data_IF_260089067907
#
_entry.id   IF_260089067907
#
_cell.length_a   1.000
_cell.length_b   1.000
_cell.length_c   1.000
_cell.angle_alpha   90.00
_cell.angle_beta   90.00
_cell.angle_gamma   90.00
#
_symmetry.space_group_name_H-M   'P 1'
#
loop_
_entity.id
_entity.type
_entity.pdbx_description
1 polymer ?
#
# COMPACT_ATOMS: atom_id res chain seq x y z
N UNK A 1 3.91 -17.07 -20.05
CA UNK A 1 3.44 -15.56 -19.27
C UNK A 1 4.43 -14.33 -19.29
N UNK A 2 6.01 -15.15 -19.40
CA UNK A 2 6.80 -14.05 -19.33
C UNK A 2 6.87 -12.79 -19.98
N UNK A 3 6.67 -13.17 -21.41
CA UNK A 3 6.64 -11.96 -22.91
C UNK A 3 5.46 -11.18 -22.09
N UNK A 4 4.26 -11.66 -21.49
CA UNK A 4 3.14 -10.78 -21.32
C UNK A 4 3.28 -9.89 -20.42
N UNK A 5 3.94 -10.14 -18.92
CA UNK A 5 4.35 -9.58 -18.09
C UNK A 5 5.28 -8.59 -18.78
N UNK A 6 6.48 -8.72 -19.26
CA UNK A 6 7.59 -7.81 -19.85
C UNK A 6 6.75 -6.80 -20.91
N UNK A 7 6.06 -7.02 -21.64
CA UNK A 7 5.34 -6.31 -22.28
C UNK A 7 4.60 -5.17 -21.64
N UNK A 8 3.94 -5.59 -20.44
CA UNK A 8 3.18 -4.41 -19.55
C UNK A 8 4.22 -3.89 -18.96
N UNK A 9 5.44 -4.51 -18.46
CA UNK A 9 6.31 -3.38 -17.84
C UNK A 9 6.92 -2.14 -19.24
N UNK A 10 7.03 -2.77 -20.53
CA UNK A 10 7.38 -1.80 -21.26
C UNK A 10 6.26 -1.05 -21.60
N UNK A 11 5.20 -1.20 -21.38
CA UNK A 11 3.55 -0.57 -21.30
C UNK A 11 3.28 0.82 -20.36
N UNK A 12 3.90 0.29 -19.47
CA UNK A 12 4.16 1.34 -18.15
C UNK A 12 5.32 2.38 -18.40
N UNK A 13 7.10 2.09 -19.39
CA UNK A 13 7.20 3.00 -19.74
C UNK A 13 6.96 4.01 -20.81
N UNK A 14 5.89 3.64 -21.83
CA UNK A 14 5.82 3.92 -22.85
C UNK A 14 4.04 5.34 -22.66
N UNK A 15 3.42 4.68 -21.44
CA UNK A 15 2.59 5.46 -20.90
C UNK A 15 2.99 6.75 -20.46
N UNK A 16 4.35 6.58 -20.15
CA UNK A 16 5.43 8.17 -19.95
C UNK A 16 5.72 9.22 -21.02
N UNK A 17 5.32 8.60 -22.27
CA UNK A 17 5.25 9.45 -23.57
C UNK A 17 4.27 10.34 -23.77
N UNK A 18 2.79 9.59 -23.51
CA UNK A 18 1.95 9.81 -24.06
C UNK A 18 1.40 11.39 -22.89
N UNK A 19 0.40 12.08 -23.83
CA UNK A 19 0.04 13.66 -23.28
C UNK A 19 -0.68 13.78 -22.21
N UNK A 20 -0.59 13.98 -21.19
CA UNK A 20 -1.35 14.04 -19.85
C UNK A 20 -2.69 13.98 -19.70
N UNK A 21 -3.75 14.00 -20.74
CA UNK A 21 -4.92 14.04 -20.71
C UNK A 21 -5.49 12.31 -20.85
N UNK A 22 -4.77 12.05 -21.84
CA UNK A 22 -4.60 10.24 -22.01
C UNK A 22 -3.90 9.35 -20.92
N UNK A 23 -2.57 9.63 -20.03
CA UNK A 23 -2.33 9.42 -19.49
C UNK A 23 -2.53 8.00 -18.15
N UNK A 24 -4.18 9.26 -17.75
CA UNK A 24 -4.36 8.04 -16.22
C UNK A 24 -5.55 7.25 -17.07
N UNK A 25 -6.07 7.14 -18.41
CA UNK A 25 -6.92 6.08 -19.07
C UNK A 25 -6.23 5.08 -19.19
N UNK A 26 -5.02 5.42 -20.07
CA UNK A 26 -4.35 4.35 -20.35
C UNK A 26 -3.40 3.25 -19.12
N UNK A 27 -2.80 4.74 -18.08
CA UNK A 27 -2.88 3.62 -16.75
C UNK A 27 -3.55 2.67 -16.26
N UNK A 28 -5.04 3.11 -16.13
CA UNK A 28 -5.89 2.28 -15.48
C UNK A 28 -6.01 0.90 -16.26
N UNK A 29 -6.10 1.02 -17.69
CA UNK A 29 -5.97 -0.17 -18.80
C UNK A 29 -4.63 -0.68 -18.88
N UNK A 30 -3.43 -0.69 -18.16
CA UNK A 30 -2.39 -1.11 -18.00
C UNK A 30 -2.27 -1.86 -16.55
N UNK A 31 -3.08 -1.01 -15.81
CA UNK A 31 -3.03 -1.50 -14.56
C UNK A 31 -4.28 -2.92 -14.21
N UNK A 32 -5.19 -2.72 -15.10
CA UNK A 32 -6.44 -3.74 -15.30
C UNK A 32 -5.59 -4.97 -15.97
N UNK A 33 -4.82 -4.90 -16.82
CA UNK A 33 -4.06 -5.99 -17.72
C UNK A 33 -3.44 -6.95 -16.67
N UNK A 34 -2.21 -6.11 -16.07
CA UNK A 34 -1.40 -6.56 -14.86
C UNK A 34 -2.35 -7.58 -13.64
N UNK A 35 -3.28 -6.82 -13.04
CA UNK A 35 -4.32 -7.51 -12.47
C UNK A 35 -4.76 -8.75 -12.94
N UNK A 36 -5.33 -9.06 -14.65
CA UNK A 36 -5.75 -9.65 -15.06
C UNK A 36 -4.82 -11.10 -15.47
N UNK A 37 -3.34 -10.45 -15.57
CA UNK A 37 -2.49 -11.70 -16.43
C UNK A 37 -2.27 -12.50 -14.71
N UNK A 38 -2.14 -11.82 -13.40
CA UNK A 38 -1.66 -12.17 -12.12
C UNK A 38 -2.62 -13.42 -11.44
N UNK A 39 -4.28 -12.43 -11.93
CA UNK A 39 -5.18 -13.31 -11.61
C UNK A 39 -5.17 -14.68 -11.98
N UNK A 40 -4.91 -14.79 -14.09
CA UNK A 40 -5.06 -15.98 -14.09
C UNK A 40 -3.76 -17.10 -14.22
N UNK A 41 -2.92 -16.38 -13.78
CA UNK A 41 -1.51 -16.79 -13.39
C UNK A 41 -1.69 -17.63 -12.11
N UNK A 42 -2.56 -17.04 -11.13
CA UNK A 42 -3.11 -17.81 -9.93
C UNK A 42 -3.97 -18.84 -9.53
N UNK A 43 -4.84 -18.54 -10.64
CA UNK A 43 -5.97 -19.32 -10.65
C UNK A 43 -5.60 -20.68 -11.70
N UNK A 44 -4.24 -20.84 -12.55
CA UNK A 44 -3.13 -21.77 -13.38
C UNK A 44 -2.78 -22.63 -11.87
N UNK A 45 -1.86 -21.88 -11.12
CA UNK A 45 -0.80 -22.35 -10.40
C UNK A 45 -1.92 -23.43 -9.37
N UNK A 46 -3.01 -22.81 -8.81
CA UNK A 46 -3.76 -23.13 -8.45
C UNK A 46 -4.80 -24.77 -9.27
N UNK A 47 -5.14 -24.70 -10.28
CA UNK A 47 -5.22 -25.64 -11.26
C UNK A 47 -4.20 -26.52 -11.02
N UNK A 48 -3.22 -26.46 -11.60
CA UNK A 48 -1.62 -27.26 -11.33
C UNK A 48 -1.59 -28.17 -10.14
N UNK A 49 -1.64 -27.87 -8.90
CA UNK A 49 -1.62 -28.19 -7.56
C UNK A 49 -2.45 -28.80 -7.53
N UNK A 50 -4.36 -28.58 -7.78
CA UNK A 50 -5.27 -30.19 -7.70
C UNK A 50 -4.98 -30.90 -8.82
N UNK A 51 -4.28 -30.69 -9.70
CA UNK A 51 -3.96 -31.54 -10.33
C UNK A 51 -2.82 -32.66 -9.82
N UNK A 52 -1.40 -32.03 -9.32
CA UNK A 52 -0.67 -32.78 -8.94
C UNK A 52 -1.52 -33.99 -7.46
N UNK A 53 -2.16 -32.92 -6.62
CA UNK A 53 -3.05 -33.69 -5.68
C UNK A 53 -3.59 -34.65 -6.06
N UNK A 54 -4.42 -34.73 -7.04
CA UNK A 54 -5.50 -35.70 -7.14
C UNK A 54 -4.37 -36.91 -7.86
N UNK A 55 -3.46 -36.96 -8.41
CA UNK A 55 -2.86 -37.54 -9.32
C UNK A 55 -1.48 -38.20 -8.19
N UNK A 56 -1.40 -38.08 -7.42
CA UNK A 56 -1.04 -38.07 -5.81
C UNK A 56 -1.87 -39.27 -5.14
N UNK A 57 -3.07 -38.52 -5.18
CA UNK A 57 -3.78 -39.65 -4.37
C UNK A 57 -4.14 -40.59 -5.45
N UNK A 58 -4.17 -40.49 -6.57
CA UNK A 58 -4.64 -42.05 -7.18
C UNK A 58 -2.87 -43.00 -7.12
N UNK A 59 -2.27 -42.59 -7.13
CA UNK A 59 -1.00 -42.91 -7.08
C UNK A 59 -0.77 -43.81 -5.42
N UNK A 60 -1.23 -43.45 -5.00
CA UNK A 60 -1.34 -43.78 -3.55
C UNK A 60 -2.78 -45.14 -3.01
N UNK A 61 -3.23 -44.36 -3.95
CA UNK A 61 -4.69 -45.70 -3.96
C UNK A 61 -4.26 -46.89 -4.56
N UNK A 62 -3.21 -46.87 -5.79
CA UNK A 62 -2.88 -47.94 -6.32
C UNK A 62 -1.80 -48.58 -5.81
N UNK A 63 -1.25 -47.98 -4.92
CA UNK A 63 -0.32 -48.84 -4.13
C UNK A 63 -0.54 -49.59 -3.10
N UNK A 64 -1.72 -48.60 -2.36
CA UNK A 64 -2.20 -49.45 -0.86
C UNK A 64 -3.07 -50.60 -1.84
N UNK A 65 -3.67 -50.56 -3.26
CA UNK A 65 -4.60 -51.52 -3.95
C UNK A 65 -3.26 -52.89 -4.16
N UNK A 66 -2.10 -52.58 -4.84
CA UNK A 66 -1.31 -53.49 -4.95
C UNK A 66 -0.55 -54.45 -4.24
N UNK A 67 -0.78 -53.77 -2.64
CA UNK A 67 -0.02 -54.84 -1.54
C UNK A 67 -0.83 -55.81 -1.38
N UNK A 68 0.11 -56.78 -1.57
CA UNK A 68 -0.53 -58.14 -1.65
C UNK A 68 -1.09 -58.58 -0.02
N UNK A 69 -2.02 -58.14 0.95
CA UNK A 69 -2.55 -58.40 2.14
C UNK A 69 -2.20 -59.95 2.71
N UNK A 70 -1.18 -60.41 3.17
CA UNK A 70 -0.70 -61.35 3.83
C UNK A 70 -1.40 -61.38 5.32
N UNK A 71 -2.47 -62.32 5.23
CA UNK A 71 -3.04 -63.15 6.92
C UNK A 71 -1.92 -62.89 7.65
N UNK A 72 -1.57 -62.31 8.26
CA UNK A 72 -1.31 -62.09 9.97
C UNK A 72 -1.33 -61.17 10.77
N UNK A 73 -2.15 -60.99 11.97
CA UNK A 73 -1.65 -61.09 13.46
C UNK A 73 -1.55 -59.23 13.92
N UNK A 74 -1.80 -57.82 13.00
CA UNK A 74 -1.62 -56.55 13.46
C UNK A 74 -3.03 -55.58 12.25
N UNK A 75 -4.03 -56.37 11.86
CA UNK A 75 -4.79 -55.57 11.08
C UNK A 75 -5.46 -54.42 11.96
N UNK A 76 -4.86 -53.77 12.82
CA UNK A 76 -5.60 -52.17 12.94
C UNK A 76 -4.93 -51.45 11.83
N UNK A 77 -5.84 -51.17 10.75
CA UNK A 77 -5.99 -50.62 9.72
C UNK A 77 -5.24 -48.84 10.34
N UNK A 78 -3.76 -48.92 9.77
CA UNK A 78 -3.58 -47.28 10.49
C UNK A 78 -4.05 -45.82 9.61
N UNK A 79 -5.25 -46.12 9.21
CA UNK A 79 -6.15 -45.39 8.40
C UNK A 79 -6.38 -44.17 8.94
N UNK A 80 -6.35 -44.27 10.47
CA UNK A 80 -6.62 -43.30 11.27
C UNK A 80 -5.58 -42.12 11.65
N UNK A 81 -4.34 -42.80 11.54
CA UNK A 81 -3.21 -42.02 11.88
C UNK A 81 -3.11 -41.27 9.98
N UNK A 82 -3.59 -41.76 8.93
CA UNK A 82 -2.97 -41.32 7.77
C UNK A 82 -4.27 -39.90 7.38
N UNK A 83 -5.56 -40.26 7.79
CA UNK A 83 -6.48 -39.37 7.71
C UNK A 83 -6.57 -38.07 8.59
N UNK A 84 -5.83 -38.67 9.93
CA UNK A 84 -5.68 -37.24 10.64
C UNK A 84 -4.33 -36.84 10.37
N UNK A 85 -3.70 -36.80 9.62
CA UNK A 85 -2.40 -36.24 8.86
C UNK A 85 -2.99 -35.26 8.03
N UNK A 86 -4.26 -35.86 7.11
CA UNK A 86 -4.96 -35.26 6.01
C UNK A 86 -6.00 -34.24 6.23
N UNK A 87 -6.42 -34.83 7.63
CA UNK A 87 -7.22 -33.48 7.81
C UNK A 87 -6.31 -32.32 8.79
N UNK A 88 -5.19 -32.69 9.33
CA UNK A 88 -3.96 -31.86 10.12
C UNK A 88 -3.69 -30.89 8.98
N UNK A 89 -2.89 -31.51 7.76
CA UNK A 89 -3.03 -30.85 6.80
C UNK A 89 -4.21 -29.74 6.19
N UNK A 90 -5.22 -30.16 6.16
CA UNK A 90 -6.42 -29.07 5.44
C UNK A 90 -6.08 -28.31 6.80
N UNK A 91 -6.55 -28.60 7.82
CA UNK A 91 -7.01 -27.30 8.79
C UNK A 91 -5.49 -26.38 8.85
N UNK A 92 -4.15 -26.80 8.66
CA UNK A 92 -2.94 -26.17 8.69
C UNK A 92 -2.92 -25.82 7.35
N UNK A 93 -3.59 -25.69 6.07
CA UNK A 93 -3.54 -24.97 5.22
C UNK A 93 -4.50 -23.89 5.65
N UNK A 94 -5.83 -24.18 5.86
CA UNK A 94 -7.24 -22.93 6.34
C UNK A 94 -6.35 -21.77 7.01
N UNK A 95 -5.52 -22.70 7.83
CA UNK A 95 -4.92 -21.75 9.25
C UNK A 95 -4.23 -20.75 8.65
N UNK A 96 -3.15 -21.48 7.56
CA UNK A 96 -2.56 -20.42 6.56
C UNK A 96 -2.63 -19.30 5.61
N UNK A 97 -3.82 -19.88 5.17
CA UNK A 97 -4.90 -18.74 4.75
C UNK A 97 -5.53 -17.64 5.38
N UNK A 98 -5.98 -18.09 6.76
CA UNK A 98 -6.32 -17.07 7.33
C UNK A 98 -5.25 -16.56 7.83
N UNK A 99 -4.00 -16.99 8.16
CA UNK A 99 -2.87 -15.81 8.92
C UNK A 99 -2.68 -14.86 7.36
N UNK A 100 -2.72 -15.79 6.02
CA UNK A 100 -2.48 -14.68 4.97
C UNK A 100 -3.14 -13.61 4.75
N UNK A 101 -4.61 -13.83 5.15
CA UNK A 101 -5.63 -13.00 4.81
C UNK A 101 -5.46 -11.74 6.01
N UNK A 102 -5.25 -12.15 7.12
CA UNK A 102 -4.31 -11.08 8.08
C UNK A 102 -3.42 -10.78 7.88
N UNK A 103 -2.75 -11.00 7.46
CA UNK A 103 -1.30 -10.38 6.83
C UNK A 103 -1.37 -8.85 5.44
N UNK A 104 -2.62 -9.29 4.93
CA UNK A 104 -2.86 -8.37 4.08
C UNK A 104 -3.41 -7.61 4.19
N UNK A 105 -4.29 -7.87 5.25
CA UNK A 105 -5.31 -6.36 6.18
C UNK A 105 -3.95 -5.56 7.29
N UNK A 106 -3.34 -6.43 7.43
CA UNK A 106 -2.19 -5.86 8.63
C UNK A 106 -1.50 -4.66 7.33
N UNK A 107 -0.87 -5.43 6.31
CA UNK A 107 0.02 -4.75 5.37
C UNK A 107 -1.08 -3.47 4.64
N UNK A 108 -2.31 -4.00 4.47
CA UNK A 108 -2.98 -2.43 4.37
C UNK A 108 -3.22 -1.69 4.92
N UNK A 109 -3.17 -1.60 6.47
CA UNK A 109 -3.34 -0.91 7.53
C UNK A 109 -2.14 -0.42 7.52
N UNK A 110 -1.17 -0.64 7.53
CA UNK A 110 0.80 -0.19 7.53
C UNK A 110 0.55 0.99 6.46
N UNK A 111 0.15 0.53 5.01
CA UNK A 111 0.29 1.25 3.63
C UNK A 111 -0.72 2.62 4.01
N UNK A 112 -2.18 2.40 4.81
CA UNK A 112 -2.51 3.79 4.79
C UNK A 112 -1.76 4.55 5.97
N UNK A 113 -1.87 4.01 7.00
CA UNK A 113 -0.69 4.35 8.17
C UNK A 113 0.30 5.67 7.70
N UNK A 114 1.20 5.08 6.44
CA UNK A 114 2.21 5.44 5.94
C UNK A 114 1.64 6.76 5.48
N UNK A 115 0.44 6.27 4.60
CA UNK A 115 0.22 7.52 3.51
C UNK A 115 -0.58 8.92 4.56
N UNK A 116 -0.96 8.36 5.51
CA UNK A 116 -1.39 9.56 6.74
C UNK A 116 -0.63 10.27 7.50
N UNK A 117 0.70 9.43 7.53
CA UNK A 117 2.05 10.15 7.90
C UNK A 117 2.22 11.38 7.19
N UNK A 118 2.31 10.56 5.76
CA UNK A 118 2.96 11.37 5.01
C UNK A 118 2.42 12.72 4.58
N UNK A 119 0.49 12.49 4.73
CA UNK A 119 -0.18 13.80 4.86
C UNK A 119 0.22 14.41 6.17
N UNK A 120 0.22 13.97 7.31
CA UNK A 120 0.82 14.93 8.28
C UNK A 120 1.60 15.54 8.52
N UNK A 121 3.04 14.89 7.85
CA UNK A 121 4.40 15.73 7.33
C UNK A 121 3.79 16.79 6.16
N UNK A 122 3.57 16.49 5.43
CA UNK A 122 3.09 17.53 4.15
C UNK A 122 2.30 18.72 5.18
N UNK A 123 1.55 18.72 5.98
CA UNK A 123 0.68 19.90 6.52
C UNK A 123 1.95 20.33 7.64
N UNK A 124 2.64 19.58 8.01
CA UNK A 124 3.65 20.50 9.06
C UNK A 124 4.43 21.37 8.56
N UNK A 125 4.76 20.51 7.09
CA UNK A 125 6.05 21.79 5.77
C UNK A 125 4.91 22.76 5.57
N UNK A 126 3.94 22.62 5.26
CA UNK A 126 3.00 23.49 5.24
C UNK A 126 2.80 24.38 6.14
N UNK A 127 2.26 24.28 7.43
CA UNK A 127 2.22 24.98 8.37
C UNK A 127 3.69 26.13 8.72
N UNK A 128 4.77 25.61 8.62
CA UNK A 128 6.03 26.07 8.70
C UNK A 128 6.77 26.84 7.44
N UNK A 129 5.97 26.63 6.70
CA UNK A 129 5.99 27.60 4.87
C UNK A 129 5.32 29.05 5.61
N UNK A 130 3.75 28.31 5.94
CA UNK A 130 2.88 29.92 6.38
C UNK A 130 3.44 30.63 7.33
N UNK A 131 4.43 29.94 8.43
CA UNK A 131 5.04 30.62 9.48
C UNK A 131 5.65 31.03 9.33
N UNK A 132 6.55 31.28 8.27
CA UNK A 132 8.19 31.88 7.64
C UNK A 132 7.35 33.19 6.98
N UNK A 133 6.38 32.93 5.85
CA UNK A 133 5.62 34.01 5.44
C UNK A 133 5.11 34.78 7.03
N UNK A 134 4.55 34.34 7.57
CA UNK A 134 3.67 34.90 9.28
C UNK A 134 4.58 36.19 9.49
N UNK A 135 5.56 35.36 9.52
CA UNK A 135 7.03 36.36 10.27
C UNK A 135 7.29 37.56 9.70
N UNK A 136 7.55 37.16 8.17
CA UNK A 136 8.10 38.24 7.48
C UNK A 136 6.45 39.47 6.83
N UNK A 137 5.74 39.12 7.34
CA UNK A 137 3.88 39.77 7.21
C UNK A 137 4.31 41.27 8.08
N UNK A 138 4.49 40.95 9.71
CA UNK A 138 4.25 41.77 10.69
C UNK A 138 5.16 42.81 10.73
N UNK A 139 6.46 42.26 10.18
CA UNK A 139 7.72 42.83 10.29
C UNK A 139 7.92 43.84 8.97
N UNK A 140 6.99 43.49 7.65
CA UNK A 140 6.98 44.48 7.04
C UNK A 140 5.72 45.18 7.45
N UNK A 141 4.30 44.91 7.58
CA UNK A 141 3.81 45.75 8.45
C UNK A 141 3.86 46.57 9.69
N UNK A 142 5.14 46.37 10.74
CA UNK A 142 5.59 47.09 11.21
C UNK A 142 6.16 47.96 11.57
N UNK A 143 7.06 47.80 10.60
CA UNK A 143 8.03 49.01 10.05
C UNK A 143 7.47 50.20 9.30
N UNK A 144 5.95 50.07 8.59
CA UNK A 144 5.49 51.20 7.89
C UNK A 144 4.20 51.68 8.97
N UNK A 145 4.23 51.65 10.39
CA UNK A 145 3.53 51.69 11.70
C UNK A 145 4.78 52.60 12.54
N UNK A 146 6.03 52.51 12.31
CA UNK A 146 6.90 53.20 13.45
C UNK A 146 7.62 54.33 12.73
N UNK A 147 7.31 54.84 11.28
CA UNK A 147 7.58 56.17 10.74
C UNK A 147 6.80 57.00 10.93
N UNK A 148 5.52 56.85 11.98
CA UNK A 148 4.82 58.03 12.21
C UNK A 148 4.74 58.93 13.36
N UNK A 149 5.39 58.10 14.73
CA UNK A 149 5.40 58.29 15.89
C UNK A 149 6.75 58.77 16.10
N UNK A 150 7.63 59.67 15.36
CA UNK A 150 8.52 60.84 15.46
C UNK A 150 8.71 62.26 15.47
N UNK A 151 7.89 62.55 15.56
CA UNK A 151 7.11 64.06 14.99
C UNK A 151 6.29 64.80 15.92
N UNK A 152 6.66 65.07 17.16
CA UNK A 152 6.44 65.89 18.24
C UNK A 152 6.85 65.78 19.44
N UNK A 153 7.76 66.68 19.94
CA UNK A 153 8.27 67.60 20.82
C UNK A 153 8.87 68.73 20.66
N UNK A 154 7.69 69.88 21.07
CA UNK A 154 8.28 71.53 20.91
C UNK A 154 9.39 72.26 20.33
N UNK A 155 9.39 73.69 20.29
CA UNK A 155 9.84 74.33 20.90
C UNK A 155 8.62 75.50 21.43
N UNK A 156 8.99 76.04 22.05
CA UNK A 156 9.23 77.53 22.90
C UNK A 156 9.77 78.46 22.78
N UNK A 157 9.62 79.36 22.22
CA UNK A 157 9.80 80.82 22.94
C UNK A 157 9.24 81.64 21.97
N UNK A 158 8.12 82.57 22.85
CA UNK A 158 8.16 84.31 23.53
C UNK A 158 7.94 85.07 22.20
N UNK A 159 7.35 86.06 21.85
CA UNK A 159 6.89 87.40 21.79
C UNK A 159 6.53 87.93 20.39
N UNK A 160 5.14 88.34 20.21
CA UNK A 160 4.84 89.52 20.40
C UNK A 160 3.52 90.03 20.29
N UNK A 161 3.45 90.59 21.40
CA UNK A 161 2.22 91.69 21.74
C UNK A 161 2.25 92.71 21.08
N UNK A 162 1.74 93.33 19.88
CA UNK A 162 0.91 94.43 19.35
C UNK A 162 -0.64 94.09 18.85
N UNK A 163 -1.77 94.51 19.48
CA UNK A 163 -2.33 95.33 18.94
C UNK A 163 -3.55 95.74 20.00
N UNK A 164 -3.41 96.94 20.06
CA UNK A 164 -4.75 98.09 21.04
C UNK A 164 -4.33 97.90 22.61
#
# INVERSE_FOLDING_TARGET
>A
MDIIYQNCNRLDILINKEPPARRNNIKYKVDQLKYDLKHVQNSLAILQQRRCVREREKEEREALLSRNFTTNDDTSIFLDYELHHHDKLGESNRALDELLGAGGSILEGLKHQGSSLKSAHTRVISLAQTLDLAILTPLRLGNTKRTDREGSKHPQVINSTIES
#
